data_IF_524076708400
#
_entry.id   IF_524076708400
#
_cell.length_a   1.000
_cell.length_b   1.000
_cell.length_c   1.000
_cell.angle_alpha   90.00
_cell.angle_beta   90.00
_cell.angle_gamma   90.00
#
_symmetry.space_group_name_H-M   'P 1'
#
loop_
_entity.id
_entity.type
_entity.pdbx_description
1 polymer ?
#
# COMPACT_ATOMS: atom_id res chain seq x y z
N UNK A 1 16.33 9.37 -19.35
CA UNK A 1 15.26 9.00 -19.76
C UNK A 1 14.81 9.39 -18.39
N UNK A 2 13.77 10.84 -18.03
CA UNK A 2 13.56 10.59 -16.77
C UNK A 2 11.84 10.13 -16.57
N UNK A 3 12.20 8.93 -15.48
CA UNK A 3 10.71 8.11 -15.29
C UNK A 3 9.89 9.38 -14.14
N UNK A 4 8.83 9.78 -14.69
CA UNK A 4 8.10 11.20 -13.79
C UNK A 4 7.37 10.39 -13.01
N UNK A 5 7.36 10.80 -11.32
CA UNK A 5 6.63 10.29 -10.37
C UNK A 5 5.36 10.71 -10.63
N UNK A 6 4.43 9.85 -10.86
CA UNK A 6 3.59 9.97 -10.77
C UNK A 6 3.00 9.64 -9.56
N UNK A 7 2.64 10.55 -9.04
CA UNK A 7 2.27 10.61 -7.58
C UNK A 7 0.45 10.50 -7.47
N UNK A 8 -0.38 9.74 -7.61
CA UNK A 8 -1.64 9.86 -7.37
C UNK A 8 -2.32 10.60 -5.82
N UNK A 9 -2.67 11.28 -5.75
CA UNK A 9 -3.21 12.40 -4.94
C UNK A 9 -4.82 11.45 -4.53
N UNK A 10 -5.03 10.85 -3.64
CA UNK A 10 -5.67 10.24 -3.06
C UNK A 10 -6.57 11.17 -1.81
N UNK A 11 -8.36 11.17 -1.89
CA UNK A 11 -8.85 11.53 -0.86
C UNK A 11 -9.71 10.97 -0.45
N UNK A 12 -9.03 10.42 0.87
CA UNK A 12 -10.33 9.83 1.92
C UNK A 12 -11.43 10.39 2.25
N UNK A 13 -12.56 10.11 1.44
CA UNK A 13 -14.21 10.43 2.66
C UNK A 13 -14.33 9.29 3.40
N UNK A 14 -14.42 10.24 4.60
CA UNK A 14 -14.55 9.65 6.23
C UNK A 14 -15.36 8.17 5.91
N UNK A 15 -14.14 7.42 6.97
CA UNK A 15 -14.69 6.06 7.19
C UNK A 15 -15.85 5.89 7.85
N UNK A 16 -17.12 5.45 7.23
CA UNK A 16 -18.56 5.28 7.52
C UNK A 16 -17.84 3.83 8.58
N UNK A 17 -17.80 4.25 10.09
CA UNK A 17 -18.48 3.16 10.49
C UNK A 17 -19.39 2.16 10.60
N UNK A 18 -18.73 0.58 9.55
CA UNK A 18 -19.86 0.06 9.74
C UNK A 18 -19.38 -0.95 11.18
N UNK A 19 -20.24 -0.77 12.01
CA UNK A 19 -20.02 -1.54 13.44
C UNK A 19 -20.75 -3.13 12.66
N UNK A 20 -20.03 -4.16 12.43
CA UNK A 20 -20.03 -5.33 12.17
C UNK A 20 -20.21 -6.10 13.50
N UNK A 21 -21.26 -6.20 13.65
CA UNK A 21 -22.20 -7.34 15.07
C UNK A 21 -22.34 -8.42 14.95
N UNK A 22 -21.00 -8.62 14.81
CA UNK A 22 -20.54 -10.32 14.94
C UNK A 22 -18.79 -10.67 15.88
N UNK A 23 -19.75 -10.64 16.89
CA UNK A 23 -18.26 -11.00 18.11
C UNK A 23 -17.48 -12.01 17.91
N UNK A 24 -16.63 -12.11 17.31
CA UNK A 24 -15.70 -12.78 17.62
C UNK A 24 -14.23 -11.55 17.17
N UNK A 25 -13.43 -11.17 18.17
CA UNK A 25 -12.15 -10.11 18.27
C UNK A 25 -11.12 -11.24 17.22
N UNK A 26 -11.29 -11.04 16.24
CA UNK A 26 -10.21 -11.22 15.60
C UNK A 26 -8.68 -11.07 15.84
N UNK A 27 -7.93 -11.50 17.01
CA UNK A 27 -6.93 -11.09 17.74
C UNK A 27 -5.82 -10.44 16.78
N UNK A 28 -6.03 -10.00 16.47
CA UNK A 28 -5.37 -7.98 15.54
C UNK A 28 -3.89 -7.90 15.36
N UNK A 29 -3.43 -9.18 14.78
CA UNK A 29 -2.19 -9.66 14.68
C UNK A 29 -1.01 -8.54 14.53
N UNK A 30 -0.25 -7.80 14.97
CA UNK A 30 0.47 -6.80 14.94
C UNK A 30 1.83 -7.05 14.68
N UNK A 31 2.85 -5.62 14.06
CA UNK A 31 3.74 -6.60 13.93
C UNK A 31 4.65 -4.99 14.23
N UNK A 32 6.12 -5.42 14.56
CA UNK A 32 7.29 -4.06 15.16
C UNK A 32 8.00 -3.89 13.95
N UNK A 33 8.02 -2.25 13.43
CA UNK A 33 8.84 -1.82 12.29
C UNK A 33 10.52 -2.04 13.01
N UNK A 34 11.37 -3.31 12.47
CA UNK A 34 12.72 -3.24 13.00
C UNK A 34 13.91 -2.05 13.25
N UNK A 35 13.57 -0.84 12.47
CA UNK A 35 14.18 0.07 12.57
C UNK A 35 13.48 1.23 13.33
N UNK A 36 12.26 2.04 13.57
CA UNK A 36 11.56 2.92 14.18
C UNK A 36 10.87 1.96 15.55
N UNK A 37 10.80 0.65 15.78
CA UNK A 37 10.33 -0.07 16.66
C UNK A 37 8.87 0.10 17.07
N UNK A 38 8.33 0.75 16.57
CA UNK A 38 6.58 1.53 16.51
C UNK A 38 6.14 0.00 16.09
N UNK A 39 4.85 0.07 16.73
CA UNK A 39 4.10 -1.53 16.18
C UNK A 39 3.27 -0.93 15.67
N UNK A 40 2.49 -1.60 14.65
CA UNK A 40 1.33 -1.26 13.30
C UNK A 40 0.93 -2.61 12.77
N UNK A 41 -0.12 -2.39 11.99
CA UNK A 41 -0.68 -3.45 11.28
C UNK A 41 0.44 -3.75 10.33
N UNK A 42 -0.22 -5.41 10.18
CA UNK A 42 0.26 -5.81 8.66
C UNK A 42 0.19 -5.09 7.22
N UNK A 43 -0.78 -4.51 7.11
CA UNK A 43 -1.13 -3.68 5.93
C UNK A 43 -0.37 -2.44 5.61
N UNK A 44 0.05 -1.52 6.82
CA UNK A 44 0.63 -0.45 7.07
C UNK A 44 1.94 -0.80 7.07
N UNK A 45 2.38 -1.89 6.74
CA UNK A 45 4.03 -2.39 6.68
C UNK A 45 4.24 -3.66 5.52
N UNK A 46 5.83 -3.07 5.37
CA UNK A 46 5.91 -4.20 4.04
C UNK A 46 6.72 -5.23 4.48
N UNK A 47 6.80 -6.50 4.27
CA UNK A 47 7.35 -7.71 4.68
C UNK A 47 8.23 -7.94 3.73
N UNK A 48 9.53 -8.19 4.26
CA UNK A 48 10.47 -8.78 3.78
C UNK A 48 10.70 -10.27 4.39
N UNK A 49 11.46 -11.14 2.66
CA UNK A 49 11.87 -12.47 3.15
C UNK A 49 13.13 -12.06 3.00
N UNK A 50 14.26 -13.52 3.90
CA UNK A 50 15.56 -13.53 2.90
C UNK A 50 15.72 -14.82 2.05
N UNK A 51 15.99 -14.58 1.03
CA UNK A 51 16.35 -15.93 -0.40
C UNK A 51 16.77 -16.79 0.25
N UNK A 52 16.78 -18.24 0.05
CA UNK A 52 18.18 -19.45 0.12
C UNK A 52 19.71 -18.69 -0.15
N UNK A 53 19.58 -18.00 -1.25
CA UNK A 53 21.23 -17.46 -1.31
C UNK A 53 21.31 -15.81 -0.70
N UNK A 54 20.79 -15.61 0.25
CA UNK A 54 20.77 -14.81 1.47
C UNK A 54 19.98 -13.09 0.31
N UNK A 55 19.70 -12.61 -0.29
CA UNK A 55 19.11 -11.81 -1.01
C UNK A 55 18.18 -11.47 0.34
N UNK A 56 17.55 -9.78 -0.12
CA UNK A 56 16.05 -9.30 0.83
C UNK A 56 15.67 -9.17 -0.26
N UNK A 57 14.56 -9.51 -0.19
CA UNK A 57 13.33 -9.98 -1.38
C UNK A 57 12.09 -9.16 -0.68
N UNK A 58 11.35 -8.26 -1.36
CA UNK A 58 9.89 -7.80 -0.55
C UNK A 58 8.79 -8.99 -0.81
N UNK A 59 8.33 -9.08 0.06
CA UNK A 59 7.29 -10.17 0.42
C UNK A 59 6.00 -9.18 0.75
N UNK A 60 4.86 -8.83 -0.56
CA UNK A 60 4.37 -7.55 -0.66
C UNK A 60 2.88 -8.49 -0.45
N UNK A 61 3.03 -9.70 -0.57
CA UNK A 61 1.80 -10.71 -0.67
C UNK A 61 1.43 -11.49 0.40
N UNK A 62 2.81 -11.00 1.30
CA UNK A 62 2.91 -12.00 2.83
C UNK A 62 3.20 -12.90 2.71
N UNK A 63 3.39 -14.16 1.80
CA UNK A 63 3.15 -15.33 1.41
C UNK A 63 4.43 -15.97 1.52
N UNK A 64 5.74 -15.55 1.32
CA UNK A 64 6.57 -16.31 1.63
C UNK A 64 7.58 -16.91 2.74
N UNK A 65 8.24 -18.02 2.64
CA UNK A 65 8.27 -18.74 3.63
C UNK A 65 9.65 -18.24 4.36
N UNK A 66 9.06 -18.54 5.71
CA UNK A 66 10.15 -18.08 7.01
C UNK A 66 10.07 -16.69 7.76
N UNK A 67 10.68 -16.61 8.64
CA UNK A 67 10.88 -15.28 9.46
C UNK A 67 10.96 -14.11 8.61
N UNK A 68 9.43 -13.31 8.83
CA UNK A 68 9.57 -11.86 7.98
C UNK A 68 10.38 -11.33 8.62
N UNK A 69 10.79 -9.66 8.27
CA UNK A 69 11.49 -8.85 8.55
C UNK A 69 10.42 -7.39 8.38
N UNK A 70 10.06 -6.79 9.64
CA UNK A 70 8.99 -6.08 8.82
C UNK A 70 9.33 -4.71 8.79
N UNK A 71 8.88 -3.87 8.25
CA UNK A 71 9.09 -2.23 7.90
C UNK A 71 8.00 -1.36 7.88
N UNK A 72 7.88 -0.06 8.42
CA UNK A 72 6.66 0.64 8.54
C UNK A 72 6.86 0.93 6.75
N UNK A 73 5.84 1.07 6.30
CA UNK A 73 5.89 1.61 4.56
C UNK A 73 5.84 2.75 4.26
N UNK A 74 7.24 3.22 4.80
CA UNK A 74 7.62 4.97 4.82
C UNK A 74 8.93 4.83 4.33
N UNK A 75 9.02 5.52 2.80
CA UNK A 75 10.53 5.29 2.32
C UNK A 75 11.34 5.38 3.36
N UNK A 76 12.06 6.47 3.73
CA UNK A 76 13.01 7.42 4.32
C UNK A 76 13.06 5.78 5.98
N UNK A 77 12.19 4.98 6.37
CA UNK A 77 12.43 4.12 6.96
C UNK A 77 13.04 2.90 6.24
N UNK A 78 12.68 2.69 5.15
CA UNK A 78 13.36 1.76 3.81
C UNK A 78 14.50 1.98 3.53
N UNK A 79 14.90 2.81 3.01
CA UNK A 79 16.52 3.68 2.91
C UNK A 79 17.05 3.76 4.27
N UNK A 80 16.63 3.99 5.17
CA UNK A 80 17.38 3.85 6.41
C UNK A 80 17.60 2.51 6.90
N UNK A 81 16.73 1.62 6.80
CA UNK A 81 16.93 -0.05 6.82
C UNK A 81 18.34 -0.71 5.92
N UNK A 82 18.27 0.03 5.09
CA UNK A 82 19.21 -0.16 3.82
C UNK A 82 20.50 0.25 4.22
N UNK A 83 20.95 1.62 4.36
CA UNK A 83 22.02 2.13 4.47
C UNK A 83 22.45 1.50 5.80
N UNK A 84 21.92 1.86 6.81
CA UNK A 84 22.72 1.32 8.09
C UNK A 84 22.43 -0.46 8.11
N UNK A 85 22.32 -1.07 7.32
CA UNK A 85 22.58 -2.88 7.12
C UNK A 85 21.55 -3.51 8.62
N UNK A 86 20.30 -2.94 8.66
CA UNK A 86 19.37 -3.20 9.67
C UNK A 86 19.21 -5.17 9.24
N UNK A 87 18.97 -5.40 7.98
CA UNK A 87 18.59 -6.73 7.84
C UNK A 87 19.68 -7.27 8.44
N UNK A 88 20.79 -6.98 7.78
CA UNK A 88 21.99 -8.27 8.58
C UNK A 88 21.57 -8.59 9.99
N UNK A 89 21.55 -7.33 10.39
CA UNK A 89 21.97 -7.30 11.99
C UNK A 89 20.85 -7.71 12.28
N UNK A 90 19.15 -7.92 11.97
CA UNK A 90 18.35 -8.44 12.73
C UNK A 90 17.92 -10.20 12.20
N UNK A 91 18.45 -10.31 11.07
CA UNK A 91 19.31 -11.77 10.77
C UNK A 91 19.91 -12.62 11.39
N UNK A 92 21.02 -12.04 11.96
CA UNK A 92 22.11 -12.53 12.47
C UNK A 92 22.92 -13.05 11.29
N UNK A 93 22.91 -12.45 10.00
CA UNK A 93 23.93 -13.43 9.26
C UNK A 93 23.91 -12.06 7.73
N UNK A 94 25.03 -11.93 7.04
CA UNK A 94 25.18 -11.57 5.74
C UNK A 94 24.35 -11.30 4.81
N UNK A 95 23.87 -10.60 4.52
CA UNK A 95 22.49 -10.28 3.38
C UNK A 95 23.08 -9.67 2.56
N UNK A 96 22.50 -9.97 1.07
CA UNK A 96 22.82 -8.95 -0.02
C UNK A 96 21.45 -7.95 0.04
N UNK A 97 21.14 -6.77 0.30
CA UNK A 97 20.12 -5.57 -0.28
C UNK A 97 20.63 -5.12 -1.76
N UNK A 98 19.36 -5.47 -2.40
CA UNK A 98 19.64 -5.40 -3.92
C UNK A 98 19.11 -3.84 -3.90
N UNK A 99 20.67 -2.66 -4.84
CA UNK A 99 20.54 -1.36 -4.91
C UNK A 99 19.43 -0.69 -5.30
N UNK A 100 18.32 -1.20 -6.28
CA UNK A 100 17.12 -1.20 -6.75
C UNK A 100 15.61 -1.93 -5.75
N UNK A 101 15.91 -1.70 -4.09
CA UNK A 101 14.71 -2.65 -3.35
C UNK A 101 13.77 -1.70 -3.46
N UNK A 102 14.01 -0.61 -3.55
CA UNK A 102 12.73 0.51 -3.37
C UNK A 102 12.21 0.47 -4.68
N UNK A 103 12.59 0.51 -6.06
CA UNK A 103 12.01 0.71 -7.17
C UNK A 103 11.20 -0.50 -7.19
N UNK A 104 11.60 -1.57 -6.89
CA UNK A 104 10.83 -3.19 -6.73
C UNK A 104 9.49 -3.27 -5.84
N UNK A 105 10.22 -2.61 -4.76
CA UNK A 105 8.83 -2.35 -3.80
C UNK A 105 8.01 -1.53 -4.23
N UNK A 106 8.03 -0.34 -4.86
CA UNK A 106 7.15 0.71 -5.70
C UNK A 106 6.46 -0.33 -6.89
N UNK A 107 7.28 -0.60 -7.48
CA UNK A 107 6.69 -1.24 -8.94
C UNK A 107 5.55 -2.52 -8.44
N UNK A 108 5.89 -3.08 -7.50
CA UNK A 108 5.18 -4.70 -6.74
C UNK A 108 4.18 -3.93 -6.44
N UNK A 109 3.66 -2.59 -5.64
CA UNK A 109 2.59 -1.96 -4.64
C UNK A 109 2.22 -1.28 -6.13
N UNK A 110 2.39 -0.74 -7.17
CA UNK A 110 1.92 -0.29 -8.41
C UNK A 110 0.80 -1.27 -9.26
N UNK A 111 1.78 -2.25 -9.41
CA UNK A 111 1.30 -3.62 -10.35
C UNK A 111 -0.14 -4.62 -9.23
N UNK A 112 0.14 -4.63 -7.88
CA UNK A 112 -0.84 -4.59 -6.88
C UNK A 112 -2.26 -3.77 -6.93
N UNK A 113 -1.50 -2.66 -7.18
CA UNK A 113 -3.19 -1.36 -7.18
C UNK A 113 -3.71 -1.95 -8.38
N UNK A 114 -3.07 -2.33 -9.45
CA UNK A 114 -4.00 -2.01 -10.89
C UNK A 114 -4.89 -3.72 -10.51
N UNK A 115 -3.99 -4.30 -10.23
CA UNK A 115 -4.83 -5.44 -9.78
C UNK A 115 -5.81 -5.81 -9.17
N UNK A 116 -6.14 -4.99 -8.26
CA UNK A 116 -7.51 -4.76 -7.33
C UNK A 116 -8.05 -4.13 -7.76
N UNK A 117 -7.86 -2.67 -8.51
CA UNK A 117 -8.79 -2.03 -9.01
C UNK A 117 -9.17 -2.74 -10.57
N UNK A 118 -8.65 -3.53 -11.44
CA UNK A 118 -9.27 -4.24 -11.84
C UNK A 118 -10.19 -5.17 -11.58
N UNK A 119 -9.73 -5.83 -10.53
CA UNK A 119 -10.82 -6.71 -9.87
C UNK A 119 -12.16 -6.36 -9.56
N UNK A 120 -11.92 -4.90 -8.23
CA UNK A 120 -13.05 -4.63 -7.90
C UNK A 120 -14.03 -4.01 -9.77
N UNK A 121 -13.49 -3.32 -10.32
CA UNK A 121 -14.36 -3.15 -11.74
C UNK A 121 -15.01 -4.65 -12.43
N UNK A 122 -14.68 -5.79 -12.54
CA UNK A 122 -14.75 -6.77 -12.75
C UNK A 122 -16.38 -7.08 -11.66
N UNK A 123 -16.14 -7.07 -10.58
CA UNK A 123 -17.03 -7.32 -9.24
C UNK A 123 -18.19 -6.59 -9.59
N UNK A 124 -18.01 -5.36 -10.11
CA UNK A 124 -19.18 -4.39 -10.37
C UNK A 124 -19.09 -3.56 -8.99
N UNK A 125 -17.47 -3.24 -8.32
CA UNK A 125 -17.28 -2.51 -7.42
C UNK A 125 -16.41 -1.12 -7.47
N UNK A 126 -16.04 -1.11 -8.78
CA UNK A 126 -15.47 0.11 -9.10
C UNK A 126 -16.10 0.45 -10.94
N UNK A 127 -15.96 1.60 -10.83
CA UNK A 127 -16.47 2.65 -11.86
C UNK A 127 -15.78 3.38 -12.35
N UNK A 128 -15.43 3.99 -13.77
CA UNK A 128 -14.60 5.03 -14.22
C UNK A 128 -15.60 5.82 -15.54
N UNK A 129 -14.76 6.96 -15.23
CA UNK A 129 -15.53 7.84 -16.29
C UNK A 129 -16.22 9.15 -15.17
N UNK A 130 -16.71 10.46 -15.41
CA UNK A 130 -17.49 11.51 -14.88
C UNK A 130 -18.31 11.45 -14.58
N UNK A 131 -19.38 10.81 -15.33
CA UNK A 131 -20.47 10.69 -15.00
C UNK A 131 -21.10 9.23 -14.01
N UNK A 132 -20.25 8.24 -14.46
CA UNK A 132 -20.98 7.62 -13.47
C UNK A 132 -20.35 7.74 -12.31
N UNK A 133 -19.13 8.05 -11.87
CA UNK A 133 -18.36 8.38 -10.80
C UNK A 133 -19.15 9.80 -9.90
N UNK A 134 -19.93 10.47 -10.68
CA UNK A 134 -20.55 11.46 -9.93
C UNK A 134 -21.96 11.18 -10.19
N UNK A 135 -22.68 10.36 -10.71
CA UNK A 135 -23.93 9.16 -10.30
C UNK A 135 -23.97 8.65 -8.71
N UNK A 136 -22.81 7.77 -9.03
CA UNK A 136 -22.18 7.07 -7.70
C UNK A 136 -22.08 8.31 -6.24
N UNK A 137 -21.08 9.39 -6.33
CA UNK A 137 -21.21 9.93 -5.66
C UNK A 137 -22.40 10.62 -4.75
N UNK A 138 -23.42 10.84 -5.92
CA UNK A 138 -24.72 11.32 -5.31
C UNK A 138 -25.38 10.39 -4.14
N UNK A 139 -25.56 9.27 -5.06
CA UNK A 139 -26.21 7.89 -4.57
C UNK A 139 -25.15 7.82 -3.03
N UNK A 140 -24.14 8.46 -2.32
CA UNK A 140 -23.56 7.63 -1.40
C UNK A 140 -22.97 6.94 -1.23
N UNK A 141 -22.75 5.97 -2.41
CA UNK A 141 -22.03 4.38 -3.10
C UNK A 141 -20.60 4.14 -2.72
N UNK A 142 -19.90 5.45 -2.81
CA UNK A 142 -18.31 5.93 -2.71
C UNK A 142 -17.45 5.93 -1.77
N UNK A 143 -16.57 5.26 -1.33
CA UNK A 143 -16.11 4.93 -0.17
C UNK A 143 -14.58 5.81 -0.80
N UNK A 144 -13.79 5.60 -2.31
CA UNK A 144 -13.04 6.01 -2.13
C UNK A 144 -12.83 6.89 -3.91
N UNK A 145 -12.53 7.77 -4.16
CA UNK A 145 -12.51 8.47 -5.76
C UNK A 145 -10.89 8.31 -5.91
N UNK A 146 -10.44 8.22 -7.17
CA UNK A 146 -8.79 7.60 -7.43
C UNK A 146 -8.82 8.98 -8.64
N UNK A 147 -7.98 9.71 -8.47
CA UNK A 147 -7.58 10.53 -10.06
C UNK A 147 -6.42 10.78 -9.96
N UNK A 148 -6.35 11.42 -11.41
CA UNK A 148 -4.89 11.29 -12.01
C UNK A 148 -4.27 12.46 -11.50
N UNK A 149 -3.20 13.37 -11.34
CA UNK A 149 -2.49 14.10 -10.63
C UNK A 149 -2.22 15.10 -11.92
N UNK A 150 -2.84 14.56 -13.58
CA UNK A 150 -2.84 15.56 -14.49
C UNK A 150 -4.24 16.00 -14.67
N UNK A 151 -5.18 15.16 -14.27
CA UNK A 151 -6.46 15.63 -14.20
C UNK A 151 -6.54 16.77 -13.91
N UNK A 152 -7.98 17.14 -13.98
CA UNK A 152 -8.62 18.47 -13.84
C UNK A 152 -9.18 18.46 -12.44
N UNK A 153 -8.57 19.62 -12.08
CA UNK A 153 -8.95 19.79 -10.62
C UNK A 153 -10.29 20.16 -10.21
N UNK A 154 -10.85 20.89 -11.09
CA UNK A 154 -11.92 21.67 -11.28
C UNK A 154 -13.28 20.30 -11.05
N UNK A 155 -12.53 19.41 -12.01
CA UNK A 155 -13.94 18.30 -12.63
C UNK A 155 -13.91 17.51 -10.80
N UNK A 156 -12.83 17.58 -10.13
CA UNK A 156 -12.34 16.65 -9.08
C UNK A 156 -13.38 17.67 -7.58
N UNK A 157 -13.34 18.87 -8.17
CA UNK A 157 -14.12 19.60 -7.19
C UNK A 157 -15.90 19.87 -7.28
N UNK A 158 -16.01 19.40 -8.88
CA UNK A 158 -17.53 19.21 -9.62
C UNK A 158 -17.96 18.12 -8.24
N UNK A 159 -17.11 16.98 -8.33
CA UNK A 159 -17.38 15.50 -8.33
C UNK A 159 -17.71 15.95 -6.46
N UNK A 160 -17.00 16.16 -5.91
CA UNK A 160 -17.08 16.32 -4.42
C UNK A 160 -18.25 17.15 -3.73
N UNK A 161 -17.89 18.36 -4.66
CA UNK A 161 -19.31 19.61 -4.09
C UNK A 161 -20.50 19.12 -4.55
N UNK A 162 -20.61 18.47 -5.16
CA UNK A 162 -22.29 17.82 -5.42
C UNK A 162 -22.87 16.54 -4.65
N UNK A 163 -22.21 16.68 -3.39
CA UNK A 163 -22.89 15.37 -2.65
C UNK A 163 -23.07 16.20 -1.27
#
# INVERSE_FOLDING_TARGET
MLLNNHCLSYKTVQEINSDDKNGRRKKEVRRRCVVTRIEGYPEEMVRFAISPEGFIVPDLDKCLPGRGIWLSAQRNVIEEACTRGVFGRVSGRRVHVPSDLLIQIESGLWRRMIELIGLARRAGQAVSGFVKVREWVMQRRVGVVLHALEGSKEELERLVSGG
#
